data_IF_481325577100
#
_entry.id   IF_481325577100
#
_cell.length_a   1.000
_cell.length_b   1.000
_cell.length_c   1.000
_cell.angle_alpha   90.00
_cell.angle_beta   90.00
_cell.angle_gamma   90.00
#
_symmetry.space_group_name_H-M   'P 1'
#
loop_
_entity.id
_entity.type
_entity.pdbx_description
1 polymer ?
#
# COMPACT_ATOMS: atom_id res chain seq x y z
N UNK A 1 14.97 15.87 -18.03
CA UNK A 1 13.36 15.02 -17.45
C UNK A 1 13.78 13.93 -17.09
N UNK A 2 13.77 13.51 -15.99
CA UNK A 2 12.91 12.23 -16.37
C UNK A 2 11.87 11.55 -16.59
N UNK A 3 11.95 10.19 -16.40
CA UNK A 3 10.45 9.45 -17.31
C UNK A 3 9.46 9.75 -16.07
N UNK A 4 8.44 9.81 -16.15
CA UNK A 4 7.28 10.31 -14.99
C UNK A 4 7.18 8.59 -14.59
N UNK A 5 6.61 8.63 -13.55
CA UNK A 5 5.92 7.42 -12.99
C UNK A 5 4.24 7.39 -13.40
N UNK A 6 4.22 6.45 -13.81
CA UNK A 6 2.70 6.30 -14.94
C UNK A 6 2.28 4.95 -14.57
N UNK A 7 2.70 3.81 -13.93
CA UNK A 7 2.47 2.73 -13.61
C UNK A 7 2.89 2.64 -12.00
N UNK A 8 2.16 1.80 -11.51
CA UNK A 8 2.33 1.51 -10.25
C UNK A 8 1.49 -0.33 -10.06
N UNK A 9 2.34 -0.79 -9.15
CA UNK A 9 2.44 -2.36 -8.66
C UNK A 9 1.75 -2.56 -7.07
N UNK A 10 1.05 -3.17 -7.18
CA UNK A 10 0.05 -3.56 -6.08
C UNK A 10 0.26 -4.95 -5.48
N UNK A 11 0.95 -5.15 -4.42
CA UNK A 11 1.18 -6.74 -4.25
C UNK A 11 0.00 -7.37 -2.92
N UNK A 12 -0.41 -8.15 -3.72
CA UNK A 12 -1.97 -8.56 -3.26
C UNK A 12 -1.90 -10.12 -3.13
N UNK A 13 -0.88 -11.07 -3.04
CA UNK A 13 -0.70 -12.23 -3.18
C UNK A 13 -0.89 -13.16 -1.96
N UNK A 14 -0.42 -12.36 -0.54
CA UNK A 14 -1.00 -12.86 0.57
C UNK A 14 -1.82 -13.26 1.43
N UNK A 15 -1.30 -14.61 2.33
CA UNK A 15 -2.58 -15.40 2.59
C UNK A 15 -3.51 -14.70 3.50
N UNK A 16 -3.21 -13.70 4.13
CA UNK A 16 -4.36 -13.13 5.53
C UNK A 16 -4.27 -13.78 6.49
N UNK A 17 -3.47 -14.31 6.91
CA UNK A 17 -3.36 -15.32 8.14
C UNK A 17 -3.77 -14.33 9.32
N UNK A 18 -3.74 -13.93 9.55
CA UNK A 18 -3.83 -12.31 11.17
C UNK A 18 -5.90 -12.28 10.81
N UNK A 19 -6.54 -12.91 9.76
CA UNK A 19 -7.64 -12.30 9.58
C UNK A 19 -8.49 -13.32 9.91
N UNK A 20 -8.09 -14.88 9.85
CA UNK A 20 -8.89 -15.40 10.25
C UNK A 20 -10.23 -15.85 11.62
N UNK A 21 -10.70 -16.36 11.02
CA UNK A 21 -11.48 -16.78 9.99
C UNK A 21 -11.96 -16.61 9.11
N UNK A 22 -12.03 -15.03 8.85
CA UNK A 22 -12.71 -13.89 7.76
C UNK A 22 -12.08 -14.25 6.25
N UNK A 23 -11.11 -14.10 6.23
CA UNK A 23 -9.95 -14.63 4.78
C UNK A 23 -9.85 -15.98 4.80
N UNK A 24 -10.77 -16.99 5.12
CA UNK A 24 -10.66 -18.26 4.88
C UNK A 24 -10.63 -18.21 3.24
N UNK A 25 -12.03 -17.53 3.01
CA UNK A 25 -12.37 -17.23 1.72
C UNK A 25 -12.66 -15.75 0.68
N UNK A 26 -12.36 -15.37 1.90
CA UNK A 26 -12.77 -13.60 1.15
C UNK A 26 -10.78 -13.03 1.15
N UNK A 27 -10.15 -12.16 0.05
CA UNK A 27 -8.92 -11.44 0.56
C UNK A 27 -9.09 -10.73 1.31
N UNK A 28 -7.98 -10.52 2.34
CA UNK A 28 -8.09 -9.12 3.52
C UNK A 28 -7.95 -8.13 2.17
N UNK A 29 -7.12 -8.31 1.42
CA UNK A 29 -7.81 -6.83 0.97
C UNK A 29 -9.03 -6.38 0.55
N UNK A 30 -10.16 -7.04 0.46
CA UNK A 30 -11.41 -7.39 0.23
C UNK A 30 -12.09 -6.83 2.14
N UNK A 31 -11.68 -6.92 2.75
CA UNK A 31 -12.12 -6.25 4.37
C UNK A 31 -12.78 -4.81 3.98
N UNK A 32 -14.02 -4.72 4.40
CA UNK A 32 -14.48 -3.29 3.94
C UNK A 32 -14.10 -2.36 5.35
N UNK A 33 -13.03 -1.37 5.02
CA UNK A 33 -13.43 -0.09 5.89
C UNK A 33 -14.89 0.58 5.57
N UNK A 34 -15.78 0.33 6.66
CA UNK A 34 -17.35 0.85 6.63
C UNK A 34 -17.82 0.36 5.10
N UNK A 35 -18.04 0.80 3.99
CA UNK A 35 -18.56 0.28 3.10
C UNK A 35 -17.79 0.14 1.72
N UNK A 36 -16.19 0.54 1.42
CA UNK A 36 -15.39 0.47 0.97
C UNK A 36 -14.42 -0.72 1.10
N UNK A 37 -13.92 -1.49 0.23
CA UNK A 37 -12.90 -2.67 0.29
C UNK A 37 -11.25 -1.86 0.55
N UNK A 38 -10.21 -2.56 0.95
CA UNK A 38 -9.38 -1.96 1.43
C UNK A 38 -8.54 -1.62 0.32
N UNK A 39 -8.76 -2.41 -0.80
CA UNK A 39 -7.78 -1.92 -1.80
C UNK A 39 -7.99 -1.15 -2.66
N UNK A 40 -9.60 -0.83 -2.93
CA UNK A 40 -9.91 0.64 -3.43
C UNK A 40 -9.34 1.73 -2.86
N UNK A 41 -9.15 1.92 -1.78
CA UNK A 41 -8.30 3.29 -1.11
C UNK A 41 -6.82 3.41 -1.65
N UNK A 42 -6.38 2.00 -1.72
CA UNK A 42 -4.68 1.85 -2.53
C UNK A 42 -5.00 2.52 -3.80
N UNK A 43 -5.77 1.88 -4.81
CA UNK A 43 -5.89 2.42 -6.10
C UNK A 43 -6.28 3.81 -6.22
N UNK A 44 -7.57 4.10 -5.57
CA UNK A 44 -7.66 5.75 -4.95
C UNK A 44 -6.33 6.45 -5.11
N UNK A 45 -6.15 6.47 -3.89
CA UNK A 45 -4.47 7.13 -3.82
C UNK A 45 -3.81 7.01 -5.01
N UNK A 46 -3.34 5.70 -5.48
CA UNK A 46 -2.56 6.00 -6.90
C UNK A 46 -2.98 6.51 -7.95
N UNK A 47 -4.62 6.31 -8.81
CA UNK A 47 -4.81 7.42 -9.34
C UNK A 47 -5.05 8.63 -8.80
N UNK A 48 -5.14 9.45 -7.55
CA UNK A 48 -5.20 10.93 -7.22
C UNK A 48 -3.57 10.97 -7.36
N UNK A 49 -2.70 9.76 -7.50
CA UNK A 49 -1.15 10.45 -7.80
C UNK A 49 -0.63 10.58 -9.00
N UNK A 50 -1.62 10.22 -10.04
CA UNK A 50 -1.44 10.90 -11.38
C UNK A 50 -0.79 9.01 -12.18
N UNK A 51 -1.26 7.78 -11.29
CA UNK A 51 -0.71 6.80 -12.21
C UNK A 51 -2.22 6.69 -13.13
N UNK A 52 -1.04 6.05 -14.68
CA UNK A 52 -2.21 5.47 -15.31
C UNK A 52 -2.35 4.15 -15.75
N UNK A 53 -1.46 3.58 -15.56
CA UNK A 53 -1.96 1.98 -15.43
C UNK A 53 -1.34 1.42 -13.89
N UNK A 54 -2.32 0.15 -13.47
CA UNK A 54 -1.99 -0.66 -12.24
C UNK A 54 -2.01 -1.90 -12.81
N UNK A 55 -1.41 -2.64 -12.27
CA UNK A 55 -0.90 -4.15 -11.90
C UNK A 55 -0.73 -4.64 -10.68
N UNK A 56 -2.38 -5.52 -9.93
CA UNK A 56 -2.08 -6.20 -8.97
C UNK A 56 -1.29 -7.26 -9.20
N UNK A 57 -0.84 -7.66 -8.35
CA UNK A 57 -0.48 -9.05 -8.61
C UNK A 57 -0.97 -9.84 -7.29
N UNK A 58 -1.75 -10.84 -8.13
CA UNK A 58 -2.35 -11.72 -7.25
C UNK A 58 -2.27 -12.91 -6.66
N UNK A 59 -2.61 -13.80 -5.89
CA UNK A 59 -2.60 -15.19 -5.67
C UNK A 59 -3.62 -15.62 -5.94
N UNK A 60 -3.55 -17.34 -5.33
CA UNK A 60 -5.00 -18.23 -5.84
C UNK A 60 -5.46 -17.41 -4.71
N UNK A 61 -6.62 -17.84 -4.74
CA UNK A 61 -8.23 -17.05 -4.16
C UNK A 61 -8.48 -16.40 -3.93
N UNK A 62 -7.75 -15.06 -4.66
CA UNK A 62 -8.29 -13.59 -4.82
C UNK A 62 -9.01 -13.65 -6.07
N UNK A 63 -9.52 -13.95 -6.54
CA UNK A 63 -10.55 -13.51 -7.51
C UNK A 63 -11.76 -12.28 -7.82
N UNK A 64 -12.36 -12.37 -6.43
CA UNK A 64 -13.26 -10.93 -5.57
C UNK A 64 -12.21 -9.98 -5.48
N UNK A 65 -11.13 -9.66 -5.81
CA UNK A 65 -10.43 -8.50 -6.27
C UNK A 65 -10.84 -8.02 -7.86
N UNK A 66 -10.53 -8.88 -8.54
CA UNK A 66 -10.89 -9.26 -10.06
C UNK A 66 -12.51 -8.58 -10.11
N UNK A 67 -13.10 -9.74 -10.07
CA UNK A 67 -14.43 -8.97 -9.39
C UNK A 67 -15.45 -7.95 -9.00
N UNK A 68 -14.28 -7.57 -8.10
CA UNK A 68 -15.08 -5.95 -7.50
C UNK A 68 -14.17 -5.12 -8.83
N UNK A 69 -13.22 -4.86 -9.38
CA UNK A 69 -12.94 -3.95 -10.50
C UNK A 69 -13.77 -4.25 -11.79
N UNK A 70 -14.27 -5.49 -12.19
CA UNK A 70 -14.98 -5.94 -13.42
C UNK A 70 -16.16 -5.56 -13.28
N UNK A 71 -17.04 -4.93 -15.03
CA UNK A 71 -18.40 -4.81 -14.81
C UNK A 71 -19.38 -5.87 -15.02
N UNK A 72 -19.82 -5.29 -13.68
CA UNK A 72 -21.44 -6.19 -13.47
C UNK A 72 -22.04 -5.66 -14.12
N UNK A 73 -22.42 -6.30 -15.28
CA UNK A 73 -24.04 -5.72 -16.28
C UNK A 73 -24.93 -6.04 -15.69
N UNK A 74 -25.31 -6.97 -15.31
CA UNK A 74 -26.35 -7.37 -14.19
C UNK A 74 -26.94 -6.96 -13.07
N UNK A 75 -25.57 -6.27 -12.15
CA UNK A 75 -26.35 -5.04 -11.55
C UNK A 75 -26.57 -3.80 -12.17
N UNK A 76 -25.91 -3.12 -13.11
CA UNK A 76 -25.97 -2.00 -13.60
C UNK A 76 -27.30 -2.00 -14.22
N UNK A 77 -27.39 -3.40 -14.60
CA UNK A 77 -29.03 -3.36 -15.26
C UNK A 77 -30.29 -3.22 -14.32
N UNK A 78 -29.98 -3.68 -13.14
CA UNK A 78 -30.90 -3.78 -12.01
C UNK A 78 -30.85 -2.38 -11.28
N UNK A 79 -29.90 -1.68 -11.30
CA UNK A 79 -29.73 -0.61 -10.72
C UNK A 79 -30.27 0.78 -11.40
N UNK A 80 -30.24 0.50 -12.55
CA UNK A 80 -30.68 1.53 -14.15
C UNK A 80 -32.06 1.43 -13.86
N UNK A 81 -32.81 -0.06 -13.46
CA UNK A 81 -34.25 -0.23 -13.77
C UNK A 81 -35.17 0.46 -12.51
N UNK A 82 -34.23 0.43 -11.16
CA UNK A 82 -34.88 0.49 -9.91
C UNK A 82 -34.21 2.04 -9.85
N UNK A 83 -34.05 3.42 -10.50
CA UNK A 83 -33.44 4.43 -10.78
C UNK A 83 -32.58 5.10 -9.20
N UNK A 84 -31.72 3.71 -9.21
CA UNK A 84 -30.55 3.63 -8.56
C UNK A 84 -29.56 4.92 -8.97
N UNK A 85 -29.36 5.77 -9.47
CA UNK A 85 -28.70 6.80 -10.24
C UNK A 85 -27.06 6.57 -9.60
N UNK A 86 -27.07 6.68 -8.32
CA UNK A 86 -25.78 7.03 -7.68
C UNK A 86 -25.00 5.95 -7.50
N UNK A 87 -25.75 4.79 -7.19
CA UNK A 87 -25.06 3.37 -6.70
C UNK A 87 -24.50 3.17 -7.83
N UNK A 88 -25.73 3.39 -9.59
CA UNK A 88 -25.15 3.04 -11.11
C UNK A 88 -23.81 3.71 -11.33
N UNK A 89 -23.74 4.83 -10.98
CA UNK A 89 -23.02 5.85 -11.63
C UNK A 89 -21.62 5.35 -10.41
N UNK A 90 -21.44 4.88 -9.42
CA UNK A 90 -20.51 4.57 -8.43
C UNK A 90 -19.97 2.79 -8.83
N UNK A 91 -20.94 2.26 -8.93
CA UNK A 91 -20.43 0.63 -9.91
C UNK A 91 -19.25 1.35 -11.22
N UNK A 92 -20.15 2.24 -11.88
CA UNK A 92 -19.29 2.25 -13.34
C UNK A 92 -18.24 2.89 -13.01
N UNK A 93 -17.81 4.19 -11.97
CA UNK A 93 -16.52 4.16 -11.84
C UNK A 93 -15.68 3.31 -11.38
N UNK A 94 -16.31 2.10 -10.16
CA UNK A 94 -15.02 1.60 -10.36
C UNK A 94 -14.75 0.93 -11.26
N UNK A 95 -15.62 0.08 -12.17
CA UNK A 95 -14.92 -0.91 -13.38
C UNK A 95 -14.02 0.08 -14.41
N UNK A 96 -14.37 1.88 -14.42
CA UNK A 96 -13.52 2.13 -15.43
C UNK A 96 -12.28 2.57 -15.34
N UNK A 97 -11.48 1.62 -14.15
CA UNK A 97 -10.34 1.95 -13.67
C UNK A 97 -9.55 0.44 -14.28
N UNK A 98 -7.75 1.27 -15.09
CA UNK A 98 -7.33 0.42 -15.62
C UNK A 98 -6.47 -0.35 -14.99
N UNK A 99 -6.91 -1.76 -15.10
CA UNK A 99 -6.06 -2.41 -13.99
C UNK A 99 -5.88 -3.94 -14.84
N UNK A 100 -4.48 -4.33 -15.02
CA UNK A 100 -4.14 -5.41 -15.22
C UNK A 100 -3.95 -6.48 -13.68
N UNK A 101 -3.62 -7.82 -14.02
CA UNK A 101 -3.76 -8.60 -13.08
C UNK A 101 -2.61 -9.89 -13.40
N UNK A 102 -1.49 -9.76 -12.51
CA UNK A 102 -0.60 -11.44 -12.65
C UNK A 102 -0.68 -11.68 -11.78
N UNK A 103 -0.19 -12.94 -11.54
CA UNK A 103 -0.35 -14.29 -10.56
C UNK A 103 0.88 -14.59 -10.38
N UNK A 104 1.20 -14.14 -8.83
CA UNK A 104 2.60 -14.93 -8.26
C UNK A 104 2.47 -16.22 -8.13
N UNK A 105 2.87 -17.42 -8.50
CA UNK A 105 2.14 -18.57 -8.73
C UNK A 105 2.66 -19.17 -6.99
N UNK A 106 4.07 -18.78 -6.70
CA UNK A 106 4.47 -19.21 -5.47
C UNK A 106 4.57 -17.95 -4.43
N UNK A 107 4.52 -17.86 -3.31
CA UNK A 107 4.59 -17.10 -2.19
C UNK A 107 5.93 -16.92 -1.73
N UNK A 108 7.17 -16.66 -2.84
CA UNK A 108 8.33 -16.31 -1.96
C UNK A 108 8.71 -15.07 -1.77
N UNK A 109 7.71 -14.17 -1.38
CA UNK A 109 7.77 -12.96 -0.46
C UNK A 109 7.55 -11.40 -1.61
N UNK A 110 7.75 -10.49 -0.82
CA UNK A 110 7.35 -9.59 -1.56
C UNK A 110 8.18 -9.07 -2.34
N UNK A 111 10.14 -9.34 -2.46
CA UNK A 111 10.49 -8.87 -3.48
C UNK A 111 10.36 -10.32 -4.70
N UNK A 112 9.99 -11.02 -4.49
CA UNK A 112 9.18 -11.83 -5.81
C UNK A 112 7.84 -11.34 -6.35
N UNK A 113 7.09 -11.01 -5.28
CA UNK A 113 6.30 -10.29 -5.89
C UNK A 113 6.13 -9.33 -6.90
N UNK A 114 7.42 -8.54 -6.51
CA UNK A 114 7.49 -7.55 -7.39
C UNK A 114 8.30 -7.71 -8.75
N UNK A 115 9.12 -8.57 -8.95
CA UNK A 115 10.07 -9.30 -9.73
C UNK A 115 9.05 -9.81 -10.83
N UNK A 116 7.49 -9.91 -10.20
CA UNK A 116 6.35 -11.09 -11.11
C UNK A 116 6.38 -9.46 -12.06
N UNK A 117 6.55 -8.21 -12.04
CA UNK A 117 6.06 -6.92 -12.75
C UNK A 117 6.68 -6.24 -13.68
N UNK A 118 8.09 -7.36 -13.99
CA UNK A 118 9.50 -6.85 -14.88
C UNK A 118 9.10 -6.18 -15.98
N UNK A 119 8.00 -7.45 -16.62
CA UNK A 119 7.49 -7.28 -18.09
C UNK A 119 6.78 -6.04 -18.17
N UNK A 120 5.76 -6.09 -17.16
CA UNK A 120 4.65 -4.94 -16.96
C UNK A 120 5.40 -3.72 -16.89
N UNK A 121 6.70 -3.48 -16.05
CA UNK A 121 6.81 -2.35 -15.68
C UNK A 121 7.89 -2.03 -16.71
N UNK A 122 8.91 -2.55 -17.45
CA UNK A 122 9.72 -2.43 -18.31
C UNK A 122 11.23 -1.59 -17.84
N UNK A 123 11.35 -0.38 -18.59
CA UNK A 123 12.22 0.57 -18.57
C UNK A 123 11.94 1.38 -17.83
N UNK A 124 10.39 1.68 -17.30
CA UNK A 124 10.16 3.31 -16.54
C UNK A 124 10.30 2.80 -14.70
N UNK A 125 10.36 3.90 -14.38
CA UNK A 125 10.00 4.35 -12.69
C UNK A 125 8.83 3.60 -12.25
N UNK A 126 8.47 3.61 -11.31
CA UNK A 126 7.15 2.60 -11.16
C UNK A 126 6.86 3.06 -9.72
N UNK A 127 5.79 2.49 -9.32
CA UNK A 127 4.92 2.83 -7.70
C UNK A 127 5.18 1.70 -7.27
N UNK A 128 5.16 1.62 -6.35
CA UNK A 128 4.72 -0.01 -5.27
C UNK A 128 3.77 0.68 -3.78
N UNK A 129 2.27 0.30 -4.02
CA UNK A 129 1.50 0.40 -2.64
C UNK A 129 1.29 -1.08 -2.18
N UNK A 130 1.44 -1.06 -0.69
CA UNK A 130 1.55 -2.27 -0.31
C UNK A 130 -0.31 -1.96 -0.21
N UNK A 131 -0.84 -3.41 -0.12
CA UNK A 131 -2.69 -3.49 -0.47
C UNK A 131 -2.93 -3.38 1.03
N UNK A 132 -2.41 -3.61 2.52
CA UNK A 132 -2.78 -3.42 3.42
C UNK A 132 -2.19 -2.12 4.74
N UNK A 133 -1.50 -0.95 3.71
CA UNK A 133 -1.64 0.20 4.27
C UNK A 133 -2.30 1.37 3.73
N UNK A 134 -3.11 1.92 4.45
CA UNK A 134 -4.15 2.98 3.92
C UNK A 134 -3.31 3.85 4.71
N UNK A 135 -3.43 5.40 3.70
CA UNK A 135 -3.04 6.85 4.01
C UNK A 135 -4.19 7.70 4.21
N UNK A 136 -4.19 8.13 4.77
CA UNK A 136 -5.38 9.57 5.27
C UNK A 136 -4.39 10.91 4.75
N UNK A 137 -4.63 11.58 3.60
CA UNK A 137 -4.06 12.63 3.83
C UNK A 137 -4.57 13.56 2.64
N UNK A 138 -4.25 14.75 3.04
CA UNK A 138 -4.75 15.83 1.43
C UNK A 138 -4.06 15.87 0.44
N UNK A 139 -3.07 15.52 0.61
CA UNK A 139 -2.02 14.82 -0.55
C UNK A 139 -1.95 13.70 -0.75
N UNK A 140 -1.67 13.14 -1.86
CA UNK A 140 -1.99 11.28 -0.94
C UNK A 140 -0.68 11.11 -1.02
N UNK A 141 0.06 10.30 -0.37
CA UNK A 141 1.39 9.56 0.40
C UNK A 141 2.01 9.48 -1.36
N UNK A 142 1.71 9.00 -1.86
CA UNK A 142 2.47 8.61 -3.13
C UNK A 142 2.44 9.71 -4.22
N UNK A 143 2.06 10.74 -4.45
CA UNK A 143 2.31 11.93 -5.09
C UNK A 143 3.27 12.35 -4.13
N UNK A 144 3.35 12.58 -3.07
CA UNK A 144 4.20 13.47 -2.19
C UNK A 144 6.03 12.43 -2.54
N UNK A 145 6.32 11.67 -2.51
CA UNK A 145 6.86 10.59 -3.19
C UNK A 145 7.43 10.99 -4.50
N UNK A 146 6.32 11.23 -5.54
CA UNK A 146 6.62 10.92 -6.62
C UNK A 146 7.35 12.41 -6.76
N UNK A 147 7.08 13.52 -6.16
CA UNK A 147 7.23 14.97 -6.06
C UNK A 147 8.93 14.99 -5.74
N UNK A 148 9.28 14.41 -4.76
CA UNK A 148 10.59 14.32 -4.75
C UNK A 148 11.53 13.31 -5.99
N UNK A 149 10.69 12.15 -6.52
CA UNK A 149 11.55 11.39 -7.88
C UNK A 149 11.77 12.63 -8.33
N UNK A 150 10.60 13.23 -8.86
CA UNK A 150 10.22 14.31 -10.17
C UNK A 150 11.81 15.55 -9.88
N UNK A 151 12.13 15.66 -8.60
CA UNK A 151 13.21 15.97 -8.53
C UNK A 151 14.46 15.53 -8.41
N UNK A 152 14.36 14.69 -8.37
CA UNK A 152 16.10 13.59 -8.08
C UNK A 152 15.66 12.63 -9.07
N UNK A 153 15.10 12.34 -9.72
CA UNK A 153 14.97 10.91 -10.87
C UNK A 153 15.75 10.01 -9.90
N UNK A 154 15.69 9.95 -8.68
CA UNK A 154 16.47 8.58 -7.83
C UNK A 154 15.20 7.76 -7.10
N UNK A 155 15.16 6.58 -6.95
CA UNK A 155 14.22 5.73 -5.88
C UNK A 155 13.56 6.41 -4.69
N UNK A 156 12.62 6.54 -4.27
CA UNK A 156 12.19 7.08 -3.08
C UNK A 156 10.92 5.76 -2.62
N UNK A 157 11.63 6.19 -0.92
CA UNK A 157 10.99 5.08 0.12
C UNK A 157 9.93 6.05 1.16
N UNK A 158 8.78 5.86 0.83
CA UNK A 158 7.55 6.11 2.13
C UNK A 158 8.07 6.10 3.08
N UNK A 159 8.73 6.84 4.39
CA UNK A 159 8.73 6.85 5.97
C UNK A 159 8.10 7.01 6.64
N UNK A 160 8.01 6.83 7.90
CA UNK A 160 7.48 7.72 9.26
C UNK A 160 7.97 6.85 10.43
N UNK A 161 8.35 7.71 11.84
CA UNK A 161 8.95 7.78 12.77
C UNK A 161 7.65 6.38 13.76
N UNK A 162 8.31 5.18 13.75
CA UNK A 162 7.32 4.77 14.83
C UNK A 162 8.39 4.17 15.67
N UNK A 163 6.86 4.27 16.78
CA UNK A 163 7.91 3.76 18.02
C UNK A 163 8.92 2.62 18.39
N UNK A 164 9.71 2.68 19.39
CA UNK A 164 10.69 2.08 19.64
C UNK A 164 10.74 0.54 19.16
N UNK A 165 9.26 -0.24 20.40
CA UNK A 165 8.95 -0.97 20.29
C UNK A 165 8.72 -2.18 18.80
N UNK A 166 8.08 -0.82 17.63
CA UNK A 166 7.21 -1.16 16.33
C UNK A 166 8.46 -1.48 15.42
N UNK A 167 9.71 -0.96 15.97
CA UNK A 167 10.59 -0.91 14.49
C UNK A 167 11.13 -2.24 14.00
N UNK A 168 10.91 -3.64 14.84
CA UNK A 168 11.38 -5.00 14.72
C UNK A 168 10.04 -5.44 14.11
N UNK A 169 8.70 -4.54 13.32
CA UNK A 169 7.69 -5.28 12.68
C UNK A 169 7.95 -4.17 10.87
N UNK A 170 8.96 -3.80 10.32
CA UNK A 170 9.28 -2.77 9.19
C UNK A 170 10.46 -2.94 9.08
N UNK A 171 10.91 -2.70 7.92
CA UNK A 171 11.83 -2.37 6.71
C UNK A 171 12.53 -1.18 7.49
N UNK A 172 13.74 -0.93 8.30
CA UNK A 172 14.15 0.05 9.10
C UNK A 172 15.40 0.74 8.23
N UNK A 173 14.90 2.26 8.06
CA UNK A 173 16.15 2.89 7.16
C UNK A 173 17.04 3.56 8.22
N UNK A 174 18.39 3.82 7.46
CA UNK A 174 19.53 4.94 8.26
C UNK A 174 19.58 6.05 7.17
N UNK A 175 19.51 6.98 7.55
CA UNK A 175 20.30 7.71 6.25
C UNK A 175 20.78 9.36 6.84
N UNK A 176 21.34 9.56 5.42
CA UNK A 176 21.55 11.32 6.22
C UNK A 176 20.67 12.09 6.18
N UNK A 177 20.55 13.77 6.35
CA UNK A 177 19.89 14.23 6.40
C UNK A 177 19.95 15.35 5.44
N UNK A 178 18.96 15.59 3.78
CA UNK A 178 19.23 16.33 3.24
C UNK A 178 18.84 17.62 3.24
N UNK A 179 19.20 18.63 2.35
CA UNK A 179 18.73 20.28 2.11
C UNK A 179 17.23 20.33 2.04
N UNK A 180 16.46 19.22 1.64
CA UNK A 180 15.11 19.26 1.43
C UNK A 180 14.58 18.17 2.39
N UNK A 181 13.81 19.50 3.25
CA UNK A 181 12.79 18.67 4.47
C UNK A 181 12.09 17.81 4.11
N UNK A 182 11.77 16.96 5.51
CA UNK A 182 11.77 15.57 5.49
C UNK A 182 12.43 14.68 4.14
N UNK A 183 13.16 14.93 4.07
CA UNK A 183 14.09 13.65 2.98
C UNK A 183 15.08 13.48 3.46
N UNK A 184 15.35 11.96 3.67
CA UNK A 184 17.02 11.79 4.20
C UNK A 184 17.55 10.95 2.71
N UNK A 185 18.43 10.84 2.53
CA UNK A 185 19.39 10.07 2.07
C UNK A 185 19.89 8.66 2.43
N UNK A 186 19.17 7.89 2.22
CA UNK A 186 19.20 6.73 1.97
C UNK A 186 20.84 5.58 2.62
N UNK A 187 21.37 5.61 3.61
CA UNK A 187 22.79 4.94 3.44
C UNK A 187 22.83 3.05 3.93
N UNK A 188 22.11 3.20 4.29
CA UNK A 188 21.30 1.38 4.62
C UNK A 188 20.20 0.88 5.30
N UNK A 189 19.50 -0.11 5.00
CA UNK A 189 18.71 -0.85 5.30
C UNK A 189 18.46 -2.07 6.34
N UNK A 190 17.58 -2.24 7.14
CA UNK A 190 17.44 -3.66 7.45
C UNK A 190 16.34 -4.00 7.97
N UNK A 191 15.09 -5.51 7.37
CA UNK A 191 14.27 -6.19 7.58
C UNK A 191 14.07 -6.24 8.46
N UNK A 192 12.63 -6.12 9.40
CA UNK A 192 12.60 -5.96 10.63
C UNK A 192 13.93 -6.38 11.27
N UNK A 193 14.76 -5.73 11.96
CA UNK A 193 15.97 -6.05 13.05
C UNK A 193 15.48 -5.98 14.52
N UNK A 194 16.31 -6.44 15.49
CA UNK A 194 16.20 -6.23 16.72
C UNK A 194 15.95 -4.82 16.98
N UNK A 195 15.59 -4.79 18.37
CA UNK A 195 15.47 -3.07 19.01
C UNK A 195 16.06 -2.91 19.11
N UNK A 196 17.42 -3.45 19.37
CA UNK A 196 18.42 -2.84 19.71
C UNK A 196 19.48 -2.89 18.56
N UNK A 197 19.30 -3.56 17.30
CA UNK A 197 19.98 -3.15 16.40
C UNK A 197 19.67 -2.50 15.21
N UNK A 198 18.10 -1.79 15.54
CA UNK A 198 17.81 -0.85 14.70
C UNK A 198 18.52 0.61 14.44
N UNK A 199 18.82 1.18 12.90
CA UNK A 199 19.99 1.87 13.14
C UNK A 199 18.73 2.82 13.00
N UNK A 200 17.65 3.05 13.24
CA UNK A 200 17.31 4.86 13.36
C UNK A 200 15.48 4.09 14.16
N UNK A 201 14.33 4.83 14.00
CA UNK A 201 13.41 4.81 13.99
C UNK A 201 12.29 4.75 12.85
N UNK A 202 12.87 5.46 11.42
CA UNK A 202 12.06 5.26 10.58
C UNK A 202 12.37 4.33 9.89
N UNK A 203 10.82 3.81 10.01
CA UNK A 203 9.92 2.70 8.89
C UNK A 203 9.45 2.90 7.68
N UNK A 204 9.60 2.07 6.79
CA UNK A 204 9.19 1.68 5.51
C UNK A 204 7.83 1.51 5.91
N UNK A 205 7.07 2.34 4.78
CA UNK A 205 5.55 1.86 5.31
C UNK A 205 4.58 1.93 4.12
N UNK A 206 4.94 0.98 3.05
CA UNK A 206 4.43 0.38 1.89
C UNK A 206 3.95 1.75 0.65
N UNK A 207 4.92 2.42 0.74
CA UNK A 207 4.69 3.52 -0.65
C UNK A 207 6.26 3.79 -1.29
N UNK A 208 6.59 3.21 -2.25
CA UNK A 208 7.98 3.47 -2.59
C UNK A 208 7.66 4.06 -4.24
N UNK A 209 8.46 4.83 -4.73
CA UNK A 209 8.90 4.75 -6.03
C UNK A 209 10.09 4.30 -6.25
N UNK A 210 9.87 3.65 -7.12
CA UNK A 210 11.66 2.49 -7.63
C UNK A 210 11.79 2.44 -8.81
N UNK A 211 13.19 2.47 -9.53
CA UNK A 211 13.60 3.01 -10.41
C UNK A 211 13.92 1.50 -11.68
N UNK A 212 13.87 0.81 -12.62
CA UNK A 212 13.86 -0.21 -13.27
C UNK A 212 15.21 -0.96 -13.33
N UNK A 213 16.02 -0.17 -12.11
CA UNK A 213 17.05 -1.06 -11.68
C UNK A 213 16.80 -2.44 -10.76
N UNK A 214 16.15 -1.96 -10.00
CA UNK A 214 15.91 -2.92 -8.93
C UNK A 214 15.50 -4.59 -9.14
N UNK A 215 15.24 -4.84 -10.88
CA UNK A 215 14.79 -5.98 -11.13
C UNK A 215 16.11 -6.74 -11.36
N UNK A 216 17.03 -6.36 -12.10
CA UNK A 216 18.74 -7.27 -12.22
C UNK A 216 19.25 -7.60 -10.58
N UNK A 217 18.61 -6.75 -9.78
CA UNK A 217 19.03 -7.31 -8.16
C UNK A 217 18.44 -8.10 -7.68
N UNK A 218 16.45 -7.98 -8.16
CA UNK A 218 15.84 -9.09 -7.68
C UNK A 218 16.12 -10.55 -8.20
N UNK A 219 16.44 -10.29 -9.39
CA UNK A 219 16.80 -11.71 -10.08
C UNK A 219 17.65 -12.32 -9.49
N UNK A 220 18.76 -11.92 -8.56
CA UNK A 220 20.07 -12.29 -7.74
C UNK A 220 19.99 -12.31 -6.57
N UNK A 221 18.64 -11.68 -6.02
CA UNK A 221 18.50 -12.01 -4.31
C UNK A 221 18.02 -12.76 -3.84
N UNK A 222 18.81 -13.69 -3.39
CA UNK A 222 18.73 -14.99 -2.16
C UNK A 222 17.82 -14.92 -1.12
N UNK A 223 17.12 -15.73 -0.79
CA UNK A 223 15.86 -15.87 0.18
C UNK A 223 16.60 -15.05 1.50
N UNK A 224 15.76 -14.60 2.00
CA UNK A 224 16.24 -13.84 3.20
C UNK A 224 15.82 -14.48 4.33
N UNK A 225 15.14 -13.34 5.28
CA UNK A 225 14.40 -14.04 6.80
C UNK A 225 12.77 -14.67 6.22
N UNK A 226 12.50 -15.48 7.08
CA UNK A 226 11.49 -16.44 6.53
C UNK A 226 11.30 -17.07 5.37
N UNK A 227 12.93 -17.39 4.52
CA UNK A 227 13.12 -18.25 3.56
C UNK A 227 12.00 -17.49 2.57
N UNK A 228 12.41 -16.06 2.45
CA UNK A 228 11.49 -15.13 1.40
C UNK A 228 12.21 -14.26 0.46
N UNK A 229 12.28 -14.10 -0.93
CA UNK A 229 13.29 -13.05 -1.58
C UNK A 229 12.30 -11.50 -0.81
N UNK A 230 13.06 -10.47 -0.09
CA UNK A 230 12.67 -9.54 0.44
C UNK A 230 12.93 -8.10 -0.60
N UNK A 231 12.30 -7.25 -0.67
CA UNK A 231 12.59 -5.87 -1.04
C UNK A 231 13.29 -5.25 -0.53
N UNK A 232 13.24 -5.56 0.79
CA UNK A 232 14.36 -4.46 1.44
C UNK A 232 15.58 -4.74 1.42
N UNK A 233 16.30 -6.01 1.08
CA UNK A 233 17.28 -6.41 0.66
C UNK A 233 17.61 -6.00 -0.82
N UNK A 234 16.63 -6.17 -1.67
CA UNK A 234 17.18 -5.76 -2.84
C UNK A 234 17.43 -4.54 -2.79
N UNK A 235 15.76 -3.53 -2.28
CA UNK A 235 16.46 -2.03 -2.06
C UNK A 235 17.74 -1.81 -1.62
N UNK A 236 18.39 -2.42 -0.62
CA UNK A 236 20.13 -2.26 0.48
C UNK A 236 20.45 -2.19 -0.57
N UNK A 237 20.66 -3.25 -1.88
CA UNK A 237 22.04 -2.96 -2.98
C UNK A 237 22.21 -2.20 -3.72
N UNK A 238 20.59 -2.17 -4.10
CA UNK A 238 20.14 -0.42 -5.14
C UNK A 238 20.87 0.31 -4.71
N UNK A 239 20.50 0.38 -3.42
CA UNK A 239 21.28 2.29 -2.56
C UNK A 239 22.63 2.12 -2.33
N UNK A 240 23.42 0.89 -2.61
CA UNK A 240 24.89 0.88 -2.74
C UNK A 240 25.17 1.40 -4.07
N UNK A 241 24.26 1.11 -5.30
CA UNK A 241 24.56 1.43 -6.29
C UNK A 241 24.05 2.26 -7.16
N UNK A 242 23.34 3.58 -6.96
CA UNK A 242 22.47 4.29 -6.84
C UNK A 242 22.21 5.74 -5.96
N UNK A 243 21.82 6.43 -5.77
CA UNK A 243 21.14 8.01 -5.31
C UNK A 243 19.57 6.94 -4.45
N UNK A 244 19.44 7.06 -3.49
CA UNK A 244 18.20 6.68 -2.76
C UNK A 244 17.64 7.58 -1.91
N UNK A 245 16.37 8.00 -1.78
CA UNK A 245 15.67 8.76 -0.74
C UNK A 245 14.82 8.21 0.33
N UNK A 246 14.44 8.85 0.80
CA UNK A 246 14.13 8.05 2.09
C UNK A 246 12.41 9.58 2.29
N UNK A 247 11.29 9.64 2.45
CA UNK A 247 10.70 10.93 2.43
C UNK A 247 9.83 10.36 3.70
N UNK A 248 9.32 11.11 4.57
CA UNK A 248 8.71 11.53 5.69
C UNK A 248 7.70 11.84 5.24
N UNK A 249 6.54 10.89 4.87
CA UNK A 249 5.26 11.64 4.06
C UNK A 249 4.01 12.31 5.26
N UNK A 250 3.57 13.43 4.91
CA UNK A 250 2.51 13.87 6.10
C UNK A 250 1.34 12.99 5.61
N UNK A 251 0.73 12.16 6.85
CA UNK A 251 -0.89 11.63 6.29
C UNK A 251 -1.00 10.94 7.69
N UNK A 252 -2.02 10.34 8.40
CA UNK A 252 -2.21 9.19 8.96
C UNK A 252 -2.20 8.13 8.18
N UNK A 253 -1.78 7.76 8.46
CA UNK A 253 -0.78 5.96 8.18
C UNK A 253 -1.95 4.87 9.43
N UNK A 254 -2.34 4.04 8.27
CA UNK A 254 -3.56 2.98 9.01
C UNK A 254 -2.84 1.52 8.66
N UNK A 255 -2.28 0.89 9.45
CA UNK A 255 -1.73 -0.90 9.37
C UNK A 255 -2.78 -1.49 9.46
N UNK A 256 -4.02 -1.59 8.33
CA UNK A 256 -4.74 -2.43 8.20
C UNK A 256 -4.40 -4.10 8.15
N UNK A 257 -3.58 -4.42 7.65
CA UNK A 257 -2.80 -5.93 7.79
C UNK A 257 -3.30 -6.29 9.16
N UNK A 258 -3.47 -5.55 10.25
CA UNK A 258 -3.40 -5.75 11.92
C UNK A 258 -4.81 -5.70 11.89
N UNK A 259 -5.34 -6.20 13.68
CA UNK A 259 -6.49 -6.17 13.47
C UNK A 259 -7.19 -4.88 14.56
N UNK A 260 -5.78 -4.29 15.04
CA UNK A 260 -6.03 -2.85 15.79
C UNK A 260 -6.14 -1.77 14.86
N UNK A 261 -4.88 -1.95 13.81
CA UNK A 261 -5.40 -0.56 12.83
C UNK A 261 -6.54 -0.41 12.06
N UNK A 262 -6.83 -2.01 11.29
CA UNK A 262 -7.91 -2.01 11.25
C UNK A 262 -9.46 -1.44 11.55
N UNK A 263 -9.38 -1.40 13.13
CA UNK A 263 -10.60 -1.03 14.00
C UNK A 263 -10.52 0.75 14.04
N UNK A 264 -9.13 0.53 14.31
CA UNK A 264 -8.95 2.34 14.01
C UNK A 264 -9.15 2.86 12.45
N UNK A 265 -8.84 2.83 11.55
CA UNK A 265 -9.12 2.98 10.06
C UNK A 265 -10.34 2.75 10.10
N UNK A 266 -11.56 1.67 10.70
CA UNK A 266 -12.61 1.60 10.62
C UNK A 266 -13.68 2.26 11.29
N UNK A 267 -13.26 2.67 12.41
CA UNK A 267 -13.72 4.14 13.35
C UNK A 267 -13.65 5.30 12.97
N UNK A 268 -11.99 6.09 12.74
CA UNK A 268 -12.00 7.08 12.26
C UNK A 268 -12.64 7.71 10.86
N UNK A 269 -12.72 6.12 9.87
CA UNK A 269 -13.14 6.82 8.63
C UNK A 269 -14.84 6.91 8.61
N UNK A 270 -15.30 6.07 9.69
CA UNK A 270 -17.02 6.01 9.91
C UNK A 270 -17.40 7.51 10.28
N UNK A 271 -16.15 7.81 11.40
CA UNK A 271 -16.17 9.53 11.47
C UNK A 271 -16.26 10.30 10.44
N UNK A 272 -16.20 10.42 9.49
CA UNK A 272 -15.31 10.97 8.65
C UNK A 272 -16.39 10.67 7.05
N UNK A 273 -17.43 9.93 7.32
CA UNK A 273 -18.83 9.60 6.71
C UNK A 273 -19.92 10.86 7.31
N UNK A 274 -20.04 11.81 6.59
CA UNK A 274 -21.75 12.44 6.87
C UNK A 274 -22.22 12.05 7.06
N UNK A 275 -22.91 11.02 6.61
CA UNK A 275 -24.50 9.94 7.44
C UNK A 275 -24.08 9.49 8.07
N UNK A 276 -23.17 9.17 8.70
CA UNK A 276 -22.70 8.15 9.95
C UNK A 276 -22.00 8.75 11.29
N UNK A 277 -21.57 9.73 11.17
CA UNK A 277 -20.74 10.57 11.97
C UNK A 277 -21.08 10.66 13.38
N UNK A 278 -22.56 11.72 13.13
CA UNK A 278 -23.09 11.88 14.41
C UNK A 278 -23.95 10.95 15.64
N UNK A 279 -24.51 10.06 14.35
CA UNK A 279 -25.03 8.52 15.03
C UNK A 279 -23.89 7.75 15.57
N UNK A 280 -22.67 7.51 15.02
CA UNK A 280 -21.69 6.68 15.61
C UNK A 280 -20.86 7.17 16.49
N UNK A 281 -20.81 9.13 16.66
CA UNK A 281 -19.86 9.30 17.71
C UNK A 281 -20.55 9.01 18.77
N UNK A 282 -22.15 9.51 19.10
CA UNK A 282 -23.25 9.23 20.26
C UNK A 282 -23.06 7.71 20.46
N UNK A 283 -22.94 7.16 19.65
CA UNK A 283 -23.18 5.85 20.04
C UNK A 283 -21.40 5.19 21.04
N UNK A 284 -20.07 5.65 20.19
CA UNK A 284 -18.58 5.78 21.10
C UNK A 284 -18.69 6.04 22.03
N UNK A 285 -19.21 7.32 22.71
CA UNK A 285 -19.29 7.88 24.19
C UNK A 285 -20.13 6.97 24.89
N UNK A 286 -20.98 6.40 24.50
CA UNK A 286 -22.03 5.59 25.23
C UNK A 286 -21.09 4.43 25.74
N UNK A 287 -20.23 3.82 24.75
CA UNK A 287 -19.61 2.60 24.75
C UNK A 287 -18.43 3.08 25.65
N UNK A 288 -17.52 4.12 25.19
CA UNK A 288 -16.62 4.54 25.90
C UNK A 288 -16.80 4.84 28.07
N UNK A 289 -18.07 5.65 28.35
CA UNK A 289 -18.76 6.02 29.17
C UNK A 289 -18.91 4.40 29.85
N UNK A 290 -19.74 3.32 29.91
CA UNK A 290 -19.93 2.13 30.34
C UNK A 290 -18.45 1.02 29.93
N UNK A 291 -17.28 1.48 29.95
CA UNK A 291 -16.27 0.56 29.96
C UNK A 291 -15.16 1.48 30.86
N UNK A 292 -15.57 2.46 31.12
CA UNK A 292 -14.50 3.50 32.32
C UNK A 292 -15.55 3.32 33.61
N UNK A 293 -16.28 2.49 33.78
CA UNK A 293 -16.54 2.06 35.09
C UNK A 293 -16.30 0.39 35.99
#
# INVERSE_FOLDING_TARGET
MFKPVRKAVIPAAGLGTRFLPATKATPKEMLPIVDKPTIQYIIEEALASGIEDILIITGRSKRAIEDHFDRSIELELNLEASGKTKELELVRKISDIRIHYIRQKEPRGLGHAILCAKHFVGDEPFAVLLGDDVVDSRVPALKQLIDVYDKTGASVLGVQEVPQEKVSAYGIVAGEPTDEARTVKVTDMVEKPAVEEAPSRLAVLGRYVITPEIFPILEQTQPGRGNEIQLTDALKVLAKEQPMYAYDFVGRRYDVGDKQGFLEATVEMALKCPELRDKFLTYLQGIVAKESK
#
